data_IF_937785975953
#
_entry.id   IF_937785975953
#
_cell.length_a   1.000
_cell.length_b   1.000
_cell.length_c   1.000
_cell.angle_alpha   90.00
_cell.angle_beta   90.00
_cell.angle_gamma   90.00
#
_symmetry.space_group_name_H-M   'P 1'
#
loop_
_entity.id
_entity.type
_entity.pdbx_description
1 polymer ?
#
# COMPACT_ATOMS: atom_id res chain seq x y z
N UNK A 1 32.41 5.57 -32.08
CA UNK A 1 30.86 5.04 -32.39
C UNK A 1 30.08 4.37 -31.06
N UNK A 2 29.41 5.75 -30.57
CA UNK A 2 28.79 4.96 -29.22
C UNK A 2 27.81 4.46 -29.12
N UNK A 3 27.36 3.29 -28.97
CA UNK A 3 25.56 2.06 -29.02
C UNK A 3 25.23 3.17 -27.61
N UNK A 4 24.56 3.98 -28.10
CA UNK A 4 23.67 4.47 -27.02
C UNK A 4 22.25 4.81 -27.65
N UNK A 5 21.39 4.52 -27.16
CA UNK A 5 19.88 4.48 -27.65
C UNK A 5 19.37 3.83 -29.12
N UNK A 6 19.74 2.39 -29.33
CA UNK A 6 18.50 2.27 -29.84
C UNK A 6 17.03 2.59 -28.79
N UNK A 7 16.24 3.53 -29.32
CA UNK A 7 15.35 4.28 -28.66
C UNK A 7 14.44 3.11 -29.56
N UNK A 8 14.38 2.09 -28.36
CA UNK A 8 12.76 1.25 -28.16
C UNK A 8 11.50 1.44 -28.57
N UNK A 9 11.25 1.82 -30.19
CA UNK A 9 10.50 2.54 -30.88
C UNK A 9 8.96 1.75 -30.42
N UNK A 10 8.99 1.22 -29.90
CA UNK A 10 7.84 -0.09 -29.29
C UNK A 10 7.11 0.43 -28.25
N UNK A 11 7.72 1.24 -27.02
CA UNK A 11 7.20 1.79 -26.44
C UNK A 11 6.61 3.47 -26.34
N UNK A 12 6.86 4.04 -27.54
CA UNK A 12 6.79 5.79 -27.90
C UNK A 12 5.41 5.71 -27.31
N UNK A 13 4.43 5.26 -27.97
CA UNK A 13 2.94 5.56 -27.68
C UNK A 13 2.32 5.71 -26.32
N UNK A 14 2.79 4.72 -24.82
CA UNK A 14 2.27 4.26 -23.94
C UNK A 14 3.90 4.71 -22.67
N UNK A 15 4.89 5.22 -23.29
CA UNK A 15 6.27 5.54 -22.84
C UNK A 15 5.73 5.99 -21.04
N UNK A 16 4.98 7.07 -20.85
CA UNK A 16 4.59 7.39 -20.18
C UNK A 16 3.29 6.76 -19.02
N UNK A 17 2.73 5.76 -19.69
CA UNK A 17 2.02 4.90 -18.69
C UNK A 17 2.80 3.62 -18.10
N UNK A 18 3.80 3.21 -19.29
CA UNK A 18 4.46 2.21 -18.68
C UNK A 18 5.49 2.78 -17.84
N UNK A 19 5.81 4.18 -17.50
CA UNK A 19 7.00 4.77 -16.37
C UNK A 19 6.27 4.54 -15.17
N UNK A 20 5.01 4.92 -14.81
CA UNK A 20 3.95 4.90 -14.24
C UNK A 20 3.95 3.39 -13.45
N UNK A 21 3.49 2.61 -14.41
CA UNK A 21 3.50 1.52 -14.40
C UNK A 21 4.57 0.47 -13.29
N UNK A 22 5.55 0.85 -14.21
CA UNK A 22 6.80 0.16 -13.70
C UNK A 22 7.21 1.06 -11.94
N UNK A 23 6.84 1.95 -11.67
CA UNK A 23 7.19 2.83 -10.66
C UNK A 23 5.98 2.12 -9.82
N UNK A 24 4.88 1.99 -9.82
CA UNK A 24 3.66 0.78 -9.11
C UNK A 24 4.29 -0.44 -8.80
N UNK A 25 5.14 -1.49 -9.76
CA UNK A 25 5.49 -2.23 -9.70
C UNK A 25 6.79 -2.76 -9.00
N UNK A 26 8.03 -1.54 -8.84
CA UNK A 26 9.10 -1.19 -7.96
C UNK A 26 8.59 -1.01 -6.81
N UNK A 27 7.60 -0.17 -6.57
CA UNK A 27 7.33 -0.31 -5.11
C UNK A 27 6.62 -1.47 -4.59
N UNK A 28 5.96 -2.06 -5.00
CA UNK A 28 4.85 -3.62 -4.96
C UNK A 28 6.39 -4.60 -4.61
N UNK A 29 7.41 -4.52 -5.49
CA UNK A 29 8.38 -5.15 -5.26
C UNK A 29 9.09 -5.32 -3.83
N UNK A 30 9.37 -3.70 -3.63
CA UNK A 30 10.01 -3.16 -1.92
C UNK A 30 9.03 -3.80 -0.85
N UNK A 31 7.89 -3.54 -1.08
CA UNK A 31 6.74 -3.65 -0.32
C UNK A 31 6.39 -5.18 0.02
N UNK A 32 6.85 -5.70 -0.76
CA UNK A 32 6.86 -7.64 -0.94
C UNK A 32 8.13 -7.51 0.28
N UNK A 33 9.29 -7.43 0.32
CA UNK A 33 10.54 -7.72 1.07
C UNK A 33 12.01 -8.33 -0.08
N UNK A 34 11.55 -7.51 -0.95
CA UNK A 34 12.56 -7.57 -2.10
C UNK A 34 13.07 -6.40 -1.82
N UNK A 35 14.48 -6.74 -0.96
CA UNK A 35 15.28 -5.68 -0.95
C UNK A 35 17.02 -5.61 -1.70
N UNK A 36 17.33 -6.52 -1.79
CA UNK A 36 18.46 -6.87 -2.84
C UNK A 36 18.05 -6.03 -4.06
N UNK A 37 18.95 -4.82 -4.80
CA UNK A 37 18.87 -4.36 -5.86
C UNK A 37 18.84 -5.50 -7.34
N UNK A 38 20.08 -6.58 -6.69
CA UNK A 38 20.09 -7.13 -8.11
C UNK A 38 18.89 -8.26 -8.38
N UNK A 39 18.14 -8.47 -7.54
CA UNK A 39 16.64 -9.29 -7.69
C UNK A 39 15.36 -8.75 -7.86
N UNK A 40 15.93 -7.40 -7.42
CA UNK A 40 14.46 -5.76 -7.98
C UNK A 40 15.12 -5.67 -9.60
N UNK A 41 15.98 -5.79 -9.72
CA UNK A 41 16.10 -5.59 -11.65
C UNK A 41 15.70 -6.75 -12.21
N UNK A 42 16.26 -7.53 -11.79
CA UNK A 42 15.59 -9.22 -12.36
C UNK A 42 14.25 -9.14 -12.51
N UNK A 43 13.39 -8.74 -11.41
CA UNK A 43 12.29 -8.83 -11.58
C UNK A 43 11.41 -7.78 -12.31
N UNK A 44 12.19 -6.63 -12.57
CA UNK A 44 11.93 -6.17 -12.85
C UNK A 44 11.52 -6.14 -14.61
N UNK A 45 12.79 -6.35 -15.00
CA UNK A 45 13.06 -6.97 -16.13
C UNK A 45 12.05 -8.00 -16.40
N UNK A 46 11.97 -8.83 -16.04
CA UNK A 46 11.23 -10.30 -15.90
C UNK A 46 9.42 -9.57 -16.38
N UNK A 47 9.21 -8.37 -15.51
CA UNK A 47 8.00 -7.63 -16.03
C UNK A 47 7.72 -6.89 -17.26
N UNK A 48 9.17 -6.44 -18.10
CA UNK A 48 9.13 -5.62 -18.52
C UNK A 48 8.90 -6.50 -19.76
N UNK A 49 9.56 -7.54 -19.95
CA UNK A 49 9.56 -8.69 -21.12
C UNK A 49 8.00 -9.38 -21.32
N UNK A 50 7.50 -9.49 -19.66
CA UNK A 50 6.27 -10.03 -19.89
C UNK A 50 5.08 -8.95 -21.24
N UNK A 51 5.43 -7.34 -20.15
CA UNK A 51 4.28 -6.61 -20.85
C UNK A 51 4.79 -6.83 -22.35
N UNK A 52 5.93 -6.73 -22.93
CA UNK A 52 6.43 -6.42 -24.31
C UNK A 52 5.89 -8.29 -24.99
N UNK A 53 5.69 -8.95 -24.44
CA UNK A 53 5.30 -10.19 -25.29
C UNK A 53 3.41 -10.53 -24.84
N UNK A 54 2.92 -9.80 -23.98
CA UNK A 54 1.21 -9.45 -24.52
C UNK A 54 0.87 -8.09 -24.71
N UNK A 55 1.65 -7.01 -24.93
CA UNK A 55 0.82 -5.78 -25.71
C UNK A 55 1.14 -5.77 -27.07
N UNK A 56 2.51 -6.70 -27.76
CA UNK A 56 2.50 -6.74 -29.40
C UNK A 56 1.21 -6.85 -29.85
N UNK A 57 0.26 -5.82 -29.88
CA UNK A 57 -0.57 -5.50 -31.24
C UNK A 57 -2.24 -5.40 -30.41
N UNK A 58 -1.91 -5.37 -29.55
CA UNK A 58 -2.96 -4.32 -28.48
C UNK A 58 -3.04 -2.87 -28.16
N UNK A 59 -4.00 -2.06 -28.71
CA UNK A 59 -3.93 -0.86 -28.59
C UNK A 59 -5.35 -0.86 -27.82
N UNK A 60 -5.34 -1.34 -26.35
CA UNK A 60 -6.31 -0.83 -25.72
C UNK A 60 -5.81 0.31 -24.79
N UNK A 61 -7.26 1.44 -24.33
CA UNK A 61 -7.63 2.44 -23.98
C UNK A 61 -7.03 2.14 -22.34
N UNK A 62 -7.06 1.22 -21.85
CA UNK A 62 -6.83 0.60 -20.58
C UNK A 62 -5.41 -0.10 -19.80
N UNK A 63 -4.51 0.24 -20.96
CA UNK A 63 -2.67 -0.27 -20.63
C UNK A 63 -2.45 -0.36 -19.73
N UNK A 64 -2.15 0.41 -18.56
CA UNK A 64 -1.86 0.63 -17.43
C UNK A 64 -2.53 -0.42 -16.27
N UNK A 65 -3.75 -0.74 -16.31
CA UNK A 65 -4.96 -1.75 -15.91
C UNK A 65 -4.72 -3.25 -16.30
N UNK A 66 -4.44 -3.58 -17.79
CA UNK A 66 -3.85 -4.52 -18.23
C UNK A 66 -2.41 -5.15 -17.80
N UNK A 67 -1.18 -3.93 -17.91
CA UNK A 67 0.14 -4.36 -17.25
C UNK A 67 0.41 -4.66 -15.92
N UNK A 68 -0.66 -3.87 -15.21
CA UNK A 68 -0.79 -4.27 -13.49
C UNK A 68 -1.59 -6.05 -13.37
N UNK A 69 -2.49 -5.89 -14.17
CA UNK A 69 -3.14 -7.33 -14.24
C UNK A 69 -2.08 -8.67 -14.47
N UNK A 70 -1.48 -8.46 -15.63
CA UNK A 70 -0.47 -9.17 -16.35
C UNK A 70 0.72 -9.04 -15.30
N UNK A 71 0.93 -8.34 -14.03
CA UNK A 71 2.36 -8.04 -12.84
C UNK A 71 1.67 -8.88 -11.62
N UNK A 72 0.22 -8.70 -11.27
CA UNK A 72 -0.43 -9.74 -10.37
C UNK A 72 -0.45 -11.29 -10.81
N UNK A 73 -0.91 -11.27 -11.71
CA UNK A 73 -0.96 -12.44 -12.36
C UNK A 73 0.26 -13.72 -12.66
N UNK A 74 1.30 -12.67 -13.22
CA UNK A 74 2.38 -13.54 -13.62
C UNK A 74 3.13 -14.11 -12.48
N UNK A 75 2.99 -14.08 -11.19
CA UNK A 75 3.93 -14.45 -9.87
C UNK A 75 5.16 -13.71 -10.02
N UNK A 76 5.92 -13.17 -10.78
CA UNK A 76 6.78 -12.48 -10.13
C UNK A 76 7.24 -12.66 -9.20
N UNK A 77 6.04 -11.87 -7.68
CA UNK A 77 6.46 -12.42 -6.45
C UNK A 77 6.10 -13.59 -5.53
N UNK A 78 5.48 -14.61 -6.50
CA UNK A 78 5.34 -15.71 -5.79
C UNK A 78 6.69 -16.47 -5.62
N UNK A 79 7.79 -16.41 -6.30
CA UNK A 79 8.92 -17.14 -6.61
C UNK A 79 9.80 -17.18 -5.69
N UNK A 80 9.33 -16.61 -4.22
CA UNK A 80 9.94 -17.04 -3.29
C UNK A 80 9.34 -17.82 -1.94
N UNK A 81 8.03 -18.40 -2.35
CA UNK A 81 7.17 -19.21 -0.90
C UNK A 81 8.51 -20.51 -0.68
N UNK A 82 8.92 -20.14 0.28
CA UNK A 82 9.90 -20.79 0.99
C UNK A 82 9.37 -21.96 1.65
N UNK A 83 10.54 -23.28 1.63
CA UNK A 83 9.82 -24.33 1.41
C UNK A 83 9.49 -25.04 2.81
N UNK A 84 8.94 -24.10 3.43
CA UNK A 84 8.93 -24.53 5.10
C UNK A 84 7.34 -23.67 5.33
N UNK A 85 6.67 -24.37 5.35
CA UNK A 85 5.14 -23.81 5.81
C UNK A 85 4.96 -24.50 7.50
N UNK A 86 5.94 -25.28 7.77
CA UNK A 86 6.22 -25.70 9.18
C UNK A 86 6.14 -24.25 10.34
N UNK A 87 4.62 -23.89 10.34
CA UNK A 87 4.37 -23.00 11.64
C UNK A 87 5.83 -23.57 12.44
N UNK A 88 5.81 -22.68 13.49
CA UNK A 88 6.98 -23.21 14.67
C UNK A 88 5.39 -23.28 15.36
N UNK A 89 5.37 -24.30 16.34
CA UNK A 89 4.51 -24.58 17.15
C UNK A 89 4.69 -23.56 18.28
N UNK A 90 3.52 -22.70 17.82
CA UNK A 90 3.61 -21.46 19.12
C UNK A 90 2.43 -22.12 19.90
N UNK A 91 3.47 -22.66 21.28
CA UNK A 91 2.76 -22.96 22.45
C UNK A 91 1.73 -21.52 22.66
N UNK A 92 0.28 -21.65 22.77
CA UNK A 92 -0.97 -20.56 23.04
C UNK A 92 -0.01 -19.63 25.04
N UNK A 93 0.52 -20.55 25.37
CA UNK A 93 1.03 -20.01 26.48
C UNK A 93 2.03 -18.65 26.36
N UNK A 94 2.53 -18.45 25.25
CA UNK A 94 3.30 -17.14 25.62
C UNK A 94 2.66 -15.94 24.48
N UNK A 95 1.35 -15.78 24.29
CA UNK A 95 0.48 -15.16 23.90
C UNK A 95 -0.26 -13.73 24.79
N UNK A 96 0.15 -14.05 25.96
CA UNK A 96 -0.01 -13.13 26.93
C UNK A 96 1.42 -12.29 27.33
N UNK A 97 1.53 -10.94 26.76
CA UNK A 97 2.75 -10.61 27.41
C UNK A 97 2.82 -10.68 28.42
N UNK A 98 4.19 -10.83 29.09
CA UNK A 98 3.72 -10.42 30.47
C UNK A 98 4.01 -8.89 30.93
N UNK A 99 3.31 -8.19 31.92
CA UNK A 99 3.09 -6.59 31.87
C UNK A 99 4.74 -5.88 32.41
N UNK A 100 5.60 -6.69 32.34
CA UNK A 100 6.77 -5.60 32.57
C UNK A 100 7.13 -5.47 31.04
N UNK A 101 6.75 -5.87 29.77
CA UNK A 101 7.34 -6.35 28.56
C UNK A 101 6.87 -4.94 27.89
N UNK A 102 5.59 -3.94 28.47
CA UNK A 102 5.21 -2.84 27.75
C UNK A 102 6.53 -1.65 28.30
N UNK A 103 7.71 -2.01 27.69
CA UNK A 103 8.61 -0.11 28.36
C UNK A 103 8.17 0.90 27.67
N UNK A 104 8.40 2.23 27.89
CA UNK A 104 8.01 3.92 27.32
C UNK A 104 6.89 3.26 25.99
N UNK A 105 6.26 2.61 26.10
CA UNK A 105 4.75 2.49 24.93
C UNK A 105 4.02 2.26 25.90
N UNK A 106 3.73 1.76 27.65
CA UNK A 106 3.14 1.93 28.96
C UNK A 106 2.56 3.32 29.07
N UNK A 107 3.73 3.79 29.18
CA UNK A 107 3.39 5.65 29.50
C UNK A 107 2.55 6.76 27.63
N UNK A 108 3.03 5.35 26.58
CA UNK A 108 1.67 6.50 25.68
C UNK A 108 -0.10 5.79 25.49
N UNK A 109 0.01 4.48 26.12
CA UNK A 109 -0.89 4.32 26.26
C UNK A 109 -2.04 4.88 27.43
N UNK A 110 -1.32 5.51 28.49
CA UNK A 110 -2.00 6.59 29.37
C UNK A 110 -2.32 8.06 28.81
N UNK A 111 -3.93 7.55 28.23
CA UNK A 111 -4.23 9.04 28.15
C UNK A 111 -4.31 10.61 28.77
N UNK A 112 -2.90 10.62 28.02
CA UNK A 112 -2.51 12.18 28.28
C UNK A 112 -3.29 13.46 27.83
N UNK A 113 -3.99 13.10 26.83
CA UNK A 113 -5.47 14.58 26.86
C UNK A 113 -6.23 14.30 27.85
N UNK A 114 -5.90 14.86 28.74
CA UNK A 114 -6.78 15.65 30.11
C UNK A 114 -7.77 16.83 28.68
N UNK A 115 -8.43 16.36 28.54
CA UNK A 115 -9.47 16.92 28.34
C UNK A 115 -9.93 18.41 28.38
N UNK A 116 -9.56 19.92 27.95
CA UNK A 116 -9.79 20.82 28.82
C UNK A 116 -11.12 21.12 29.20
N UNK A 117 -11.55 21.41 30.47
CA UNK A 117 -13.07 20.93 31.07
C UNK A 117 -13.99 22.17 29.89
N UNK A 118 -13.35 23.15 29.52
CA UNK A 118 -13.97 24.27 28.57
C UNK A 118 -14.06 23.71 27.33
N UNK A 119 -13.34 22.43 26.58
CA UNK A 119 -14.36 22.11 25.09
C UNK A 119 -15.56 21.24 25.54
N UNK A 120 -15.57 20.60 26.71
CA UNK A 120 -16.78 19.63 27.05
C UNK A 120 -17.72 20.91 27.03
N UNK A 121 -17.59 22.17 28.15
CA UNK A 121 -18.80 22.86 28.18
C UNK A 121 -18.97 23.52 26.89
N UNK A 122 -18.48 23.79 26.18
CA UNK A 122 -18.70 24.31 24.69
C UNK A 122 -19.56 23.36 23.78
N UNK A 123 -19.16 22.18 23.72
CA UNK A 123 -20.22 21.24 22.87
C UNK A 123 -21.04 20.68 23.63
N UNK A 124 -21.64 20.63 24.74
CA UNK A 124 -22.91 20.80 25.52
C UNK A 124 -23.88 21.94 25.34
N UNK A 125 -23.03 23.04 25.05
CA UNK A 125 -23.86 24.52 24.59
C UNK A 125 -24.14 24.77 23.28
N UNK A 126 -23.23 24.14 22.57
CA UNK A 126 -23.54 24.35 21.31
C UNK A 126 -24.84 23.27 20.82
N UNK A 127 -24.42 22.09 21.00
CA UNK A 127 -25.68 21.15 20.68
C UNK A 127 -27.01 21.48 21.69
N UNK A 128 -26.56 22.08 22.75
CA UNK A 128 -28.05 22.77 23.72
C UNK A 128 -29.16 23.58 22.79
N UNK A 129 -28.00 24.24 22.01
CA UNK A 129 -28.63 25.87 21.46
C UNK A 129 -29.14 25.06 20.22
N UNK A 130 -28.33 23.90 19.06
CA UNK A 130 -28.66 23.56 17.86
C UNK A 130 -30.47 22.90 18.41
N UNK A 131 -30.32 21.64 19.48
CA UNK A 131 -31.81 20.98 19.89
C UNK A 131 -32.56 21.98 20.16
N UNK A 132 -32.72 23.79 20.62
CA UNK A 132 -33.39 24.10 20.89
C UNK A 132 -34.06 24.71 19.74
N UNK A 133 -33.18 25.18 18.79
CA UNK A 133 -33.56 25.80 17.61
C UNK A 133 -34.23 24.81 16.95
N UNK A 134 -33.87 23.48 16.47
CA UNK A 134 -34.43 22.25 15.75
C UNK A 134 -36.15 22.26 16.35
N UNK A 135 -35.98 22.29 18.09
CA UNK A 135 -37.64 22.33 18.51
C UNK A 135 -38.24 23.40 18.15
N UNK A 136 -37.70 24.53 18.90
CA UNK A 136 -38.55 25.67 18.54
C UNK A 136 -38.95 26.16 17.28
N UNK A 137 -37.74 25.29 16.03
CA UNK A 137 -38.54 25.67 14.70
C UNK A 137 -39.35 24.62 14.19
N UNK A 138 -39.46 23.35 14.82
CA UNK A 138 -40.62 22.35 14.76
C UNK A 138 -41.89 22.45 15.51
N UNK A 139 -41.90 23.31 16.53
CA UNK A 139 -43.29 24.00 16.93
C UNK A 139 -44.05 25.42 16.63
N UNK A 140 -43.15 25.97 15.31
CA UNK A 140 -43.61 26.74 14.62
C UNK A 140 -44.20 26.31 13.47
#
# INVERSE_FOLDING_TARGET
>A
MNPRSDVNLRFSENREKLSRVYSKVKLYCLASGVVDSIALHIKLTEFLNLVEKETSGKENSDFETEAMKLFLRSGILHSQKNKSFDLPAIEPSRMVPNPVDFGPLGELAEPKEKLEPVAVFLSVIFWGSVYAFLLYGLLR
#
